data_IF_957725998537
#
_entry.id   IF_957725998537
#
_cell.length_a   1.000
_cell.length_b   1.000
_cell.length_c   1.000
_cell.angle_alpha   90.00
_cell.angle_beta   90.00
_cell.angle_gamma   90.00
#
_symmetry.space_group_name_H-M   'P 1'
#
loop_
_entity.id
_entity.type
_entity.pdbx_description
1 polymer ?
#
# COMPACT_ATOMS: atom_id res chain seq x y z
N UNK A 1 -66.26 -14.66 17.74
CA UNK A 1 -66.32 -13.95 18.40
C UNK A 1 -64.86 -14.40 19.33
N UNK A 2 -64.80 -15.52 19.90
CA UNK A 2 -63.45 -15.73 20.34
C UNK A 2 -62.24 -17.01 19.72
N UNK A 3 -62.51 -16.71 17.89
CA UNK A 3 -61.88 -16.70 16.91
C UNK A 3 -60.96 -15.27 16.73
N UNK A 4 -61.59 -14.36 16.73
CA UNK A 4 -61.54 -13.64 16.36
C UNK A 4 -60.27 -12.84 17.60
N UNK A 5 -60.28 -12.74 18.67
CA UNK A 5 -59.92 -12.57 19.84
C UNK A 5 -58.41 -13.26 19.64
N UNK A 6 -58.45 -14.27 20.00
CA UNK A 6 -57.26 -15.24 18.85
C UNK A 6 -56.04 -14.91 18.34
N UNK A 7 -56.78 -14.28 17.21
CA UNK A 7 -55.91 -13.83 15.95
C UNK A 7 -55.28 -12.14 16.66
N UNK A 8 -56.17 -11.38 17.11
CA UNK A 8 -55.56 -10.09 17.68
C UNK A 8 -54.29 -11.02 18.45
N UNK A 9 -54.86 -11.82 19.82
CA UNK A 9 -53.50 -11.93 20.43
C UNK A 9 -52.21 -12.25 19.63
N UNK A 10 -52.60 -13.46 18.80
CA UNK A 10 -51.02 -13.33 17.87
C UNK A 10 -50.41 -12.73 17.37
N UNK A 11 -51.55 -11.59 16.54
CA UNK A 11 -50.79 -10.51 15.79
C UNK A 11 -49.82 -9.63 17.07
N UNK A 12 -50.32 -9.71 18.55
CA UNK A 12 -49.86 -8.92 19.28
C UNK A 12 -48.67 -9.27 19.34
N UNK A 13 -48.42 -10.68 19.95
CA UNK A 13 -47.33 -11.78 20.60
C UNK A 13 -46.22 -11.18 19.13
N UNK A 14 -46.57 -11.54 17.94
CA UNK A 14 -45.80 -11.34 16.62
C UNK A 14 -45.46 -9.75 16.64
N UNK A 15 -45.71 -8.75 17.21
CA UNK A 15 -45.50 -7.52 16.88
C UNK A 15 -44.46 -7.49 18.34
N UNK A 16 -44.87 -7.59 19.28
CA UNK A 16 -43.67 -7.68 20.76
C UNK A 16 -42.92 -8.49 20.50
N UNK A 17 -42.48 -9.48 20.19
CA UNK A 17 -41.61 -10.70 19.32
C UNK A 17 -40.05 -9.47 18.18
N UNK A 18 -41.28 -8.84 17.70
CA UNK A 18 -40.59 -8.14 15.89
C UNK A 18 -39.74 -7.00 17.15
N UNK A 19 -40.48 -5.74 18.23
CA UNK A 19 -39.77 -5.12 18.70
C UNK A 19 -38.63 -5.92 19.79
N UNK A 20 -38.74 -7.08 20.39
CA UNK A 20 -37.77 -7.38 20.74
C UNK A 20 -36.38 -7.99 20.06
N UNK A 21 -36.11 -8.11 18.85
CA UNK A 21 -35.64 -8.61 17.86
C UNK A 21 -34.76 -7.08 17.29
N UNK A 22 -35.92 -5.59 16.96
CA UNK A 22 -35.03 -4.80 16.97
C UNK A 22 -34.34 -3.78 18.07
N UNK A 23 -35.01 -4.29 19.46
CA UNK A 23 -33.98 -4.18 20.53
C UNK A 23 -32.89 -4.70 20.65
N UNK A 24 -32.59 -5.94 20.23
CA UNK A 24 -31.31 -6.73 20.53
C UNK A 24 -30.48 -6.30 19.43
N UNK A 25 -30.79 -5.80 18.34
CA UNK A 25 -30.00 -5.24 17.17
C UNK A 25 -29.55 -4.03 17.72
N UNK A 26 -30.35 -2.99 18.11
CA UNK A 26 -29.95 -1.57 18.60
C UNK A 26 -28.78 -1.90 19.93
N UNK A 27 -29.56 -2.58 20.65
CA UNK A 27 -28.68 -3.17 21.64
C UNK A 27 -26.97 -3.46 20.77
N UNK A 28 -26.87 -4.18 20.22
CA UNK A 28 -25.97 -4.37 19.66
C UNK A 28 -25.04 -3.25 19.01
N UNK A 29 -25.56 -2.09 18.12
CA UNK A 29 -24.90 -0.72 17.56
C UNK A 29 -24.41 0.01 18.97
N UNK A 30 -25.18 0.13 20.39
CA UNK A 30 -25.01 1.18 21.22
C UNK A 30 -24.11 0.15 21.66
N UNK A 31 -23.45 -1.21 21.75
CA UNK A 31 -22.06 -1.69 21.86
C UNK A 31 -21.18 -1.30 21.42
N UNK A 32 -21.31 -1.33 19.92
CA UNK A 32 -19.86 -0.48 19.40
C UNK A 32 -19.50 0.41 18.84
N UNK A 33 -20.41 1.98 19.98
CA UNK A 33 -20.56 3.00 20.22
C UNK A 33 -19.21 2.87 21.42
N UNK A 34 -18.96 1.85 22.14
CA UNK A 34 -17.94 1.56 23.32
C UNK A 34 -16.76 1.61 22.72
N UNK A 35 -16.45 1.21 21.71
CA UNK A 35 -15.05 0.77 21.18
C UNK A 35 -14.74 1.66 20.54
N UNK A 36 -13.19 1.51 20.56
CA UNK A 36 -12.14 2.63 20.05
C UNK A 36 -12.65 2.42 18.29
N UNK A 37 -12.85 3.49 18.11
CA UNK A 37 -12.30 3.61 16.34
C UNK A 37 -11.06 3.19 15.88
N UNK A 38 -10.98 2.49 15.16
CA UNK A 38 -10.15 1.83 14.33
C UNK A 38 -9.76 2.58 13.07
N UNK A 39 -10.01 3.55 12.62
CA UNK A 39 -9.84 4.61 11.64
C UNK A 39 -8.60 5.13 11.56
N UNK A 40 -7.79 5.60 10.74
CA UNK A 40 -6.41 6.01 10.41
C UNK A 40 -6.75 7.62 10.12
N UNK A 41 -6.50 8.55 10.60
CA UNK A 41 -6.98 10.22 9.88
C UNK A 41 -5.73 10.19 9.32
N UNK A 42 -5.69 9.80 8.00
CA UNK A 42 -5.43 10.56 6.65
C UNK A 42 -5.54 12.21 6.71
N UNK A 43 -4.66 13.21 6.30
CA UNK A 43 -3.64 13.30 6.00
C UNK A 43 -1.83 12.77 7.51
N UNK A 44 -2.84 13.12 8.67
CA UNK A 44 -1.88 13.50 9.54
C UNK A 44 -1.41 12.37 10.43
N UNK A 45 -2.59 11.66 10.01
CA UNK A 45 -2.18 9.65 10.59
C UNK A 45 -1.67 8.81 9.13
N UNK A 46 -0.50 8.60 8.79
CA UNK A 46 -0.52 7.80 7.90
C UNK A 46 0.04 6.27 8.05
N UNK A 47 -0.49 5.16 7.25
CA UNK A 47 -0.05 3.95 7.76
C UNK A 47 1.29 3.84 6.58
N UNK A 48 2.21 2.88 7.41
CA UNK A 48 3.94 3.22 6.91
C UNK A 48 3.49 1.64 5.70
N UNK A 49 3.83 1.36 4.46
CA UNK A 49 3.64 0.55 3.72
C UNK A 49 4.32 -0.56 4.16
N UNK A 50 3.90 -1.53 3.75
CA UNK A 50 4.65 -2.85 3.65
C UNK A 50 5.61 -3.04 2.85
N UNK A 51 6.91 -3.96 3.39
CA UNK A 51 8.54 -4.31 3.08
C UNK A 51 8.06 -4.28 1.60
N UNK A 52 7.40 -5.29 1.27
CA UNK A 52 7.40 -5.49 -0.57
C UNK A 52 6.24 -4.84 -0.95
N UNK A 53 5.44 -3.48 -0.72
CA UNK A 53 4.45 -2.69 -1.30
C UNK A 53 5.29 -2.33 -2.38
N UNK A 54 4.15 -2.61 -3.33
CA UNK A 54 4.20 -2.02 -5.41
C UNK A 54 3.95 -0.02 -5.29
N UNK A 55 4.27 0.51 -4.47
CA UNK A 55 4.65 2.13 -5.14
C UNK A 55 5.03 2.59 -6.25
N UNK A 56 5.69 3.76 -6.71
CA UNK A 56 6.04 4.37 -7.74
C UNK A 56 7.47 3.30 -7.75
N UNK A 57 8.09 2.85 -9.41
CA UNK A 57 8.95 2.31 -9.85
C UNK A 57 10.16 3.61 -9.58
N UNK A 58 11.43 3.68 -9.07
CA UNK A 58 12.62 4.07 -8.87
C UNK A 58 13.25 3.76 -9.92
N UNK A 59 14.49 4.38 -10.81
CA UNK A 59 15.09 4.35 -11.29
C UNK A 59 16.62 4.72 -11.16
N UNK A 60 17.89 3.91 -11.49
CA UNK A 60 19.03 4.45 -11.83
C UNK A 60 19.69 4.16 -13.75
N UNK A 61 19.93 5.07 -13.95
CA UNK A 61 20.29 5.41 -15.27
C UNK A 61 21.38 4.78 -15.28
N UNK A 62 22.52 4.95 -14.23
CA UNK A 62 23.89 4.43 -14.47
C UNK A 62 24.15 3.28 -14.56
N UNK A 63 23.07 2.23 -13.81
CA UNK A 63 22.99 1.10 -13.97
C UNK A 63 22.17 0.22 -15.21
N UNK A 64 21.41 0.99 -15.99
CA UNK A 64 20.70 0.36 -16.76
C UNK A 64 21.53 0.36 -18.39
N UNK A 65 21.21 -1.18 -19.27
CA UNK A 65 21.93 -1.37 -20.26
C UNK A 65 21.11 -1.83 -21.72
N UNK A 66 19.87 -1.15 -21.47
CA UNK A 66 19.34 -0.82 -22.64
C UNK A 66 18.58 -2.74 -23.08
N UNK A 67 18.49 -3.33 -22.38
CA UNK A 67 18.13 -4.71 -22.14
C UNK A 67 16.74 -5.21 -23.02
N UNK A 68 15.66 -4.13 -22.80
CA UNK A 68 14.26 -4.28 -22.93
C UNK A 68 13.92 -5.89 -22.76
N UNK A 69 14.40 -6.11 -21.43
CA UNK A 69 13.22 -7.05 -20.54
C UNK A 69 12.18 -6.16 -19.73
N UNK A 70 12.34 -5.08 -19.46
CA UNK A 70 11.04 -4.58 -19.29
C UNK A 70 9.69 -3.93 -19.76
N UNK A 71 10.37 -3.96 -20.82
CA UNK A 71 9.25 -3.73 -22.21
C UNK A 71 8.67 -4.99 -22.32
N UNK A 72 9.73 -6.24 -22.52
CA UNK A 72 8.55 -7.34 -22.86
C UNK A 72 7.87 -8.05 -21.75
N UNK A 73 8.43 -7.92 -20.63
CA UNK A 73 7.88 -8.34 -19.92
C UNK A 73 6.49 -7.68 -18.98
N UNK A 74 6.05 -6.23 -19.09
CA UNK A 74 5.22 -5.97 -19.16
C UNK A 74 4.05 -6.04 -19.91
N UNK A 75 2.73 -6.75 -19.01
CA UNK A 75 1.83 -7.20 -19.98
C UNK A 75 0.99 -5.89 -21.07
N UNK A 76 1.96 -4.71 -21.27
CA UNK A 76 1.40 -4.30 -22.05
C UNK A 76 2.62 -3.10 -22.47
N UNK A 77 3.47 -3.94 -22.60
CA UNK A 77 4.87 -3.26 -23.07
C UNK A 77 4.83 -1.39 -22.94
N UNK A 78 4.56 -1.18 -21.20
CA UNK A 78 4.44 0.15 -21.40
C UNK A 78 6.25 1.00 -21.07
N UNK A 79 6.84 0.58 -20.72
CA UNK A 79 8.51 1.42 -20.63
C UNK A 79 9.08 2.00 -21.62
N UNK A 80 9.30 3.26 -22.31
CA UNK A 80 9.87 3.41 -22.89
C UNK A 80 11.08 3.44 -22.91
N UNK A 81 12.36 3.05 -23.90
CA UNK A 81 13.68 2.22 -23.82
C UNK A 81 13.93 2.70 -25.24
N UNK A 82 14.58 4.48 -25.31
CA UNK A 82 15.06 5.13 -26.29
C UNK A 82 16.54 4.28 -26.16
N UNK A 83 17.28 3.96 -26.96
CA UNK A 83 19.07 3.89 -27.04
C UNK A 83 19.58 3.78 -28.10
N UNK A 84 20.92 4.69 -28.25
CA UNK A 84 21.78 4.26 -29.31
C UNK A 84 22.96 3.15 -29.65
N UNK A 85 23.17 2.75 -30.87
CA UNK A 85 24.28 1.83 -30.86
C UNK A 85 25.82 2.61 -31.15
N UNK A 86 26.72 2.36 -30.01
CA UNK A 86 27.65 3.03 -30.47
C UNK A 86 28.80 2.36 -30.71
N UNK A 87 28.88 2.52 -31.91
CA UNK A 87 29.66 1.50 -32.74
C UNK A 87 31.29 1.32 -32.17
N UNK A 88 31.71 2.42 -31.58
CA UNK A 88 33.19 2.52 -31.02
C UNK A 88 33.23 1.81 -29.69
N UNK A 89 32.42 1.60 -28.92
CA UNK A 89 32.32 0.99 -27.74
C UNK A 89 31.62 -0.61 -27.68
N UNK A 90 31.01 -0.38 -28.93
CA UNK A 90 29.86 -1.78 -29.28
C UNK A 90 28.98 -1.98 -28.19
N UNK A 91 28.81 -0.89 -27.17
CA UNK A 91 27.44 -1.21 -26.79
C UNK A 91 26.02 -0.60 -26.68
N UNK A 92 25.30 -0.57 -26.17
CA UNK A 92 24.05 0.02 -26.39
C UNK A 92 23.89 1.53 -24.98
N UNK A 93 24.00 2.34 -25.77
CA UNK A 93 23.99 4.00 -24.71
C UNK A 93 22.56 4.53 -24.43
N UNK A 94 22.22 4.23 -23.23
CA UNK A 94 20.80 4.79 -23.39
C UNK A 94 20.30 5.97 -23.40
N UNK A 95 19.75 6.68 -24.21
CA UNK A 95 18.99 8.02 -24.46
C UNK A 95 17.82 8.89 -23.37
N UNK A 96 17.37 8.20 -23.40
CA UNK A 96 15.45 8.51 -22.58
C UNK A 96 15.29 6.86 -22.08
N UNK A 97 14.74 7.05 -21.24
CA UNK A 97 13.74 6.41 -20.52
C UNK A 97 12.60 6.79 -19.32
N UNK A 98 11.51 6.25 -20.04
CA UNK A 98 10.02 6.58 -19.42
C UNK A 98 9.18 5.78 -18.64
N UNK A 99 8.34 5.92 -17.85
CA UNK A 99 7.27 5.12 -17.70
C UNK A 99 6.00 6.32 -17.57
N UNK A 100 4.78 5.78 -18.30
CA UNK A 100 3.68 6.53 -17.71
C UNK A 100 2.98 5.87 -16.61
N UNK A 101 2.57 6.37 -15.19
CA UNK A 101 2.19 6.31 -14.32
C UNK A 101 0.65 6.09 -13.89
N UNK A 102 0.19 6.81 -15.32
CA UNK A 102 -1.41 6.59 -15.62
C UNK A 102 -1.86 5.65 -16.38
N UNK A 103 -1.04 4.57 -16.87
CA UNK A 103 -0.89 3.66 -17.83
C UNK A 103 -0.24 2.03 -16.92
N UNK A 104 0.34 2.27 -15.80
CA UNK A 104 1.11 1.42 -15.02
C UNK A 104 0.26 0.56 -13.95
N UNK A 105 0.10 -0.06 -14.15
CA UNK A 105 -0.84 -1.39 -12.83
C UNK A 105 0.36 -2.18 -11.61
N UNK A 106 1.60 -1.15 -11.40
CA UNK A 106 2.45 -1.80 -10.71
C UNK A 106 2.03 -2.82 -9.86
N UNK A 107 2.39 -4.29 -11.29
CA UNK A 107 2.68 -5.40 -11.02
C UNK A 107 3.96 -6.05 -10.47
N UNK A 108 5.19 -4.98 -10.78
CA UNK A 108 6.14 -4.69 -10.51
C UNK A 108 7.67 -6.36 -11.43
N UNK A 109 6.65 -6.55 -12.09
CA UNK A 109 7.14 -7.56 -13.43
C UNK A 109 8.58 -7.11 -13.85
N UNK A 110 8.74 -5.49 -14.10
CA UNK A 110 9.92 -4.94 -14.58
C UNK A 110 11.08 -5.18 -13.77
N UNK A 111 10.57 -4.57 -12.31
CA UNK A 111 11.52 -5.05 -10.89
C UNK A 111 12.42 -6.40 -11.27
N UNK A 112 11.55 -7.20 -10.81
CA UNK A 112 11.65 -8.99 -10.78
C UNK A 112 12.56 -8.99 -11.84
N UNK A 113 12.26 -9.03 -13.07
CA UNK A 113 13.30 -9.64 -14.27
C UNK A 113 14.98 -8.70 -14.40
N UNK A 114 14.86 -7.69 -13.53
CA UNK A 114 15.60 -6.74 -14.04
C UNK A 114 17.37 -7.07 -13.82
N UNK A 115 17.73 -7.34 -14.19
CA UNK A 115 19.09 -8.27 -14.50
C UNK A 115 20.28 -7.20 -13.85
N UNK A 116 20.10 -6.07 -13.45
CA UNK A 116 21.43 -4.91 -13.27
C UNK A 116 20.81 -4.66 -11.76
N UNK A 117 19.34 -4.98 -11.46
CA UNK A 117 18.77 -4.26 -10.76
C UNK A 117 18.70 -2.62 -10.22
N UNK A 118 18.61 -1.88 -11.64
CA UNK A 118 18.10 -0.52 -11.74
C UNK A 118 17.06 -0.06 -11.16
N UNK A 119 15.98 -0.97 -11.82
CA UNK A 119 14.58 -1.03 -11.29
C UNK A 119 14.24 -1.24 -10.06
N UNK A 120 13.76 -0.43 -9.37
CA UNK A 120 12.99 -0.91 -7.78
C UNK A 120 11.86 -0.31 -7.43
N UNK A 121 11.05 -1.03 -6.36
CA UNK A 121 9.65 -1.03 -6.50
C UNK A 121 9.99 0.35 -4.94
N UNK A 122 9.01 1.51 -4.67
CA UNK A 122 9.34 2.38 -3.67
C UNK A 122 8.37 2.74 -2.90
N UNK A 123 7.59 3.14 -1.53
CA UNK A 123 7.02 3.10 -0.82
C UNK A 123 6.03 4.03 -1.15
N UNK A 124 6.22 4.96 -2.37
CA UNK A 124 4.84 5.91 -3.04
C UNK A 124 4.14 5.44 -3.35
N UNK A 125 2.86 6.59 -2.85
CA UNK A 125 1.40 5.59 -3.15
C UNK A 125 0.51 7.06 -3.41
N UNK A 126 1.66 8.41 -2.70
CA UNK A 126 0.96 9.54 -3.39
C UNK A 126 1.15 10.67 -4.57
N UNK A 127 0.76 9.40 -5.76
CA UNK A 127 1.25 9.87 -7.21
C UNK A 127 -0.22 10.35 -7.48
N UNK A 128 -0.48 11.31 -7.49
CA UNK A 128 -2.02 12.70 -7.90
C UNK A 128 -1.46 13.43 -8.58
N UNK A 129 -1.83 13.86 -9.69
CA UNK A 129 -1.71 15.18 -10.90
C UNK A 129 -2.87 15.35 -11.08
N UNK A 130 -3.31 17.34 -11.39
CA UNK A 130 -4.45 17.49 -12.00
C UNK A 130 -4.15 17.18 -13.53
N UNK A 131 -3.08 17.23 -14.54
CA UNK A 131 -3.00 16.77 -15.78
C UNK A 131 -2.63 15.35 -16.01
N UNK A 132 -2.76 14.26 -16.80
CA UNK A 132 -2.36 12.65 -16.96
C UNK A 132 -0.50 12.94 -17.66
N UNK A 133 -0.66 14.29 -18.19
CA UNK A 133 0.83 14.02 -18.65
C UNK A 133 2.01 14.50 -17.62
N UNK A 134 1.97 15.01 -16.97
CA UNK A 134 2.33 14.74 -15.56
C UNK A 134 2.83 13.55 -14.98
N UNK A 135 1.80 12.93 -15.41
CA UNK A 135 2.10 11.24 -14.72
C UNK A 135 3.31 10.13 -15.89
N UNK A 136 3.33 10.89 -16.65
CA UNK A 136 5.02 10.55 -18.06
C UNK A 136 5.49 10.74 -17.45
N UNK A 137 6.23 10.26 -16.03
CA UNK A 137 7.65 10.38 -15.54
C UNK A 137 9.11 9.77 -16.21
N UNK A 138 9.79 10.36 -16.48
CA UNK A 138 11.11 11.21 -17.30
C UNK A 138 12.31 10.34 -16.48
N UNK A 139 13.22 9.54 -16.94
CA UNK A 139 14.69 9.03 -16.12
C UNK A 139 15.05 9.52 -14.65
N UNK A 140 15.09 11.24 -14.90
CA UNK A 140 15.65 11.92 -13.93
C UNK A 140 14.44 11.90 -13.04
N UNK A 141 12.58 11.96 -13.26
CA UNK A 141 12.01 12.03 -12.36
C UNK A 141 11.58 10.93 -11.58
N UNK A 142 11.89 9.36 -12.36
CA UNK A 142 12.14 8.21 -11.47
C UNK A 142 13.32 7.83 -10.63
N UNK A 143 14.56 8.89 -11.05
CA UNK A 143 15.44 8.42 -10.04
C UNK A 143 15.12 9.30 -8.88
N UNK A 144 14.44 9.88 -8.79
CA UNK A 144 14.10 10.89 -7.60
C UNK A 144 13.78 10.18 -5.94
N UNK A 145 14.20 10.64 -5.09
CA UNK A 145 14.57 9.85 -3.89
C UNK A 145 12.84 9.68 -3.21
N UNK A 146 12.85 8.45 -3.02
CA UNK A 146 11.17 8.48 -2.49
C UNK A 146 11.15 9.35 -1.11
N UNK A 147 9.80 9.49 -0.82
CA UNK A 147 9.34 9.87 0.18
C UNK A 147 8.82 9.18 1.00
N UNK A 148 9.54 9.16 2.58
CA UNK A 148 9.33 8.55 3.74
C UNK A 148 8.43 8.84 4.97
N UNK A 149 7.35 8.15 4.83
CA UNK A 149 6.06 8.47 5.63
C UNK A 149 6.72 8.79 6.73
N UNK A 150 7.84 8.05 7.85
CA UNK A 150 8.86 8.18 8.90
C UNK A 150 9.50 9.57 9.24
N UNK A 151 9.56 10.58 8.20
CA UNK A 151 10.22 11.23 8.08
C UNK A 151 9.65 12.87 8.30
N UNK A 152 8.31 12.60 7.91
CA UNK A 152 8.04 13.96 7.95
C UNK A 152 7.60 14.10 9.23
N UNK A 153 7.26 15.65 9.70
CA UNK A 153 7.30 16.21 11.03
C UNK A 153 5.83 16.21 11.76
N UNK A 154 4.85 16.45 10.35
CA UNK A 154 3.29 16.46 10.52
C UNK A 154 2.66 15.61 10.55
N UNK A 155 3.42 14.26 10.59
CA UNK A 155 2.87 12.75 10.31
C UNK A 155 2.81 12.22 11.65
N UNK A 156 2.01 11.36 12.03
CA UNK A 156 2.06 10.25 13.10
C UNK A 156 1.93 8.87 12.09
N UNK A 157 3.38 8.44 11.89
CA UNK A 157 2.93 7.19 11.57
C UNK A 157 2.68 5.51 12.03
N UNK A 158 1.72 5.19 11.78
CA UNK A 158 1.20 4.07 11.91
C UNK A 158 1.56 3.00 11.52
N UNK A 159 1.61 1.06 12.23
CA UNK A 159 1.72 0.21 11.19
C UNK A 159 0.69 -0.54 11.39
N UNK A 160 0.75 -1.37 10.08
CA UNK A 160 -0.07 -2.35 9.61
C UNK A 160 0.20 -3.81 10.42
N UNK A 161 -1.13 -4.52 10.33
CA UNK A 161 -1.48 -5.79 11.45
C UNK A 161 -0.10 -6.37 11.47
N UNK A 162 0.48 -6.98 10.48
CA UNK A 162 2.35 -7.38 10.20
C UNK A 162 2.58 -7.13 10.75
N UNK A 163 2.83 -5.78 11.45
CA UNK A 163 4.18 -5.45 12.02
C UNK A 163 3.90 -5.05 13.95
N UNK A 164 2.55 -5.33 14.18
CA UNK A 164 2.49 -5.44 15.19
C UNK A 164 2.84 -6.60 16.36
N UNK A 165 3.61 -6.17 17.65
CA UNK A 165 3.63 -6.87 18.57
C UNK A 165 2.59 -8.32 19.02
N UNK A 166 3.47 -9.28 18.87
CA UNK A 166 1.99 -10.49 19.50
C UNK A 166 0.83 -10.04 20.17
N UNK A 167 0.04 -10.55 19.57
CA UNK A 167 -1.15 -9.97 20.75
C UNK A 167 -2.00 -8.32 20.72
N UNK A 168 -1.16 -8.08 19.99
CA UNK A 168 -1.67 -6.35 19.87
C UNK A 168 -2.42 -6.11 18.49
N UNK A 169 -3.59 -6.19 18.39
CA UNK A 169 -4.51 -6.01 17.46
C UNK A 169 -5.00 -4.45 16.21
N UNK A 170 -4.31 -3.25 17.24
CA UNK A 170 -4.73 -2.25 16.87
C UNK A 170 -3.65 -1.18 17.45
N UNK A 171 -3.00 -0.55 15.89
CA UNK A 171 -1.52 0.29 16.16
C UNK A 171 -1.74 1.07 17.09
N UNK A 172 -2.89 1.96 16.89
CA UNK A 172 -3.12 2.95 18.23
C UNK A 172 -2.90 2.60 19.49
N UNK A 173 -2.65 1.59 20.09
CA UNK A 173 -2.91 0.50 21.73
C UNK A 173 -1.35 1.19 21.48
N UNK A 174 -0.34 1.03 20.65
CA UNK A 174 1.21 1.06 20.26
C UNK A 174 1.61 3.02 20.80
N UNK A 175 2.97 2.58 21.86
CA UNK A 175 3.36 4.27 22.11
C UNK A 175 4.51 4.76 20.95
N UNK A 176 4.67 5.78 20.68
CA UNK A 176 5.15 6.30 19.19
C UNK A 176 6.48 5.88 18.79
N UNK A 177 7.42 5.29 20.36
CA UNK A 177 8.72 5.12 20.37
C UNK A 177 8.54 3.29 20.08
N UNK A 178 7.48 2.81 19.99
CA UNK A 178 7.71 1.25 20.18
C UNK A 178 8.71 0.76 18.67
N UNK A 179 9.44 -0.39 18.99
CA UNK A 179 10.09 -1.16 17.59
C UNK A 179 9.32 -1.89 16.63
N UNK A 180 9.82 -1.94 15.72
CA UNK A 180 9.14 -3.03 14.59
C UNK A 180 8.83 -4.37 15.47
N UNK A 181 7.29 -5.20 15.20
CA UNK A 181 7.64 -6.27 15.17
C UNK A 181 8.46 -7.17 14.55
N UNK A 182 9.25 -8.13 15.13
CA UNK A 182 10.24 -8.56 14.41
C UNK A 182 11.64 -7.93 14.39
N UNK A 183 13.29 -8.45 14.22
CA UNK A 183 14.47 -7.96 14.29
C UNK A 183 14.99 -7.47 13.17
N UNK A 184 15.55 -6.01 13.40
CA UNK A 184 16.19 -5.89 12.02
C UNK A 184 17.09 -7.03 11.36
N UNK A 185 17.59 -7.05 9.97
CA UNK A 185 18.17 -7.78 9.36
C UNK A 185 19.73 -7.84 10.26
N UNK A 186 20.38 -6.77 10.55
CA UNK A 186 21.25 -6.48 11.59
C UNK A 186 21.27 -6.62 13.46
N UNK A 187 20.02 -7.25 13.39
CA UNK A 187 19.76 -7.60 14.87
C UNK A 187 19.42 -9.21 14.97
N UNK A 188 19.21 -9.87 13.71
CA UNK A 188 19.53 -10.90 13.67
C UNK A 188 20.79 -11.44 13.37
N UNK A 189 21.51 -11.00 12.59
CA UNK A 189 22.87 -11.43 12.49
C UNK A 189 24.16 -11.11 13.62
N UNK A 190 23.47 -10.30 14.64
CA UNK A 190 23.93 -9.91 15.70
C UNK A 190 24.19 -11.24 16.35
N UNK A 191 22.61 -11.52 16.43
CA UNK A 191 21.90 -12.78 17.21
C UNK A 191 22.83 -14.11 16.93
N UNK A 192 23.29 -14.17 15.49
CA UNK A 192 23.84 -15.70 14.65
C UNK A 192 25.22 -15.24 15.47
N UNK A 193 25.70 -14.19 15.27
CA UNK A 193 27.14 -14.29 16.30
C UNK A 193 27.39 -14.61 17.63
N UNK A 194 26.32 -14.54 18.28
CA UNK A 194 26.87 -15.17 19.88
C UNK A 194 25.88 -16.51 19.77
#
# INVERSE_FOLDING_TARGET
MLKFLKQVGDYAKETVQAAKYIGQGLAVTFDHMQRRPVTVQYPYEKLIPSERFRGRIHFEFDKCISCEVCVRVCPINLPVVDWEFNPTTKKKQLRHYSIDFGVCIFCGNCVEYCPTNCLSMTEEYELATYDRHELNYDNVALGRLPYKVTDDPMVTALREFAYLPKGVMSPHDLPKNAQRAGQRPEEILAQEEN
#
